data_IF_263719662975
#
_entry.id   IF_263719662975
#
_cell.length_a   1.000
_cell.length_b   1.000
_cell.length_c   1.000
_cell.angle_alpha   90.00
_cell.angle_beta   90.00
_cell.angle_gamma   90.00
#
_symmetry.space_group_name_H-M   'P 1'
#
loop_
_entity.id
_entity.type
_entity.pdbx_description
1 polymer ?
#
# COMPACT_ATOMS: atom_id res chain seq x y z
N UNK A 1 12.99 -81.84 23.60
CA UNK A 1 14.18 -80.85 23.40
C UNK A 1 14.42 -79.65 23.38
N UNK A 2 14.20 -78.61 24.26
CA UNK A 2 13.49 -77.68 24.21
C UNK A 2 13.47 -76.53 25.68
N UNK A 3 14.26 -77.14 26.68
CA UNK A 3 14.37 -76.82 28.02
C UNK A 3 15.74 -75.83 27.67
N UNK A 4 15.91 -75.04 27.04
CA UNK A 4 17.04 -73.92 26.96
C UNK A 4 16.99 -72.72 26.16
N UNK A 5 15.15 -72.46 25.87
CA UNK A 5 14.61 -70.86 25.24
C UNK A 5 14.41 -70.21 26.91
N UNK A 6 14.40 -70.80 27.99
CA UNK A 6 13.88 -69.76 29.32
C UNK A 6 14.87 -68.64 29.20
N UNK A 7 16.50 -68.77 29.73
CA UNK A 7 17.58 -67.64 30.29
C UNK A 7 17.61 -66.77 29.03
N UNK A 8 17.28 -66.85 28.07
CA UNK A 8 17.32 -65.60 27.10
C UNK A 8 16.44 -64.66 26.84
N UNK A 9 15.32 -65.09 27.30
CA UNK A 9 13.89 -64.16 27.39
C UNK A 9 13.83 -63.51 28.55
N UNK A 10 15.00 -64.04 29.39
CA UNK A 10 15.44 -63.04 30.95
C UNK A 10 16.11 -61.91 30.53
N UNK A 11 17.04 -62.21 29.85
CA UNK A 11 18.02 -61.14 29.60
C UNK A 11 17.63 -59.68 28.56
N UNK A 12 16.38 -60.32 27.64
CA UNK A 12 15.95 -59.36 26.89
C UNK A 12 15.22 -57.97 28.25
N UNK A 13 14.68 -58.79 29.16
CA UNK A 13 13.84 -57.76 30.03
C UNK A 13 14.48 -57.03 31.13
N UNK A 14 15.81 -57.11 30.88
CA UNK A 14 16.67 -56.09 31.79
C UNK A 14 17.06 -55.12 30.94
N UNK A 15 17.27 -55.05 29.39
CA UNK A 15 18.30 -53.90 28.55
C UNK A 15 17.04 -53.02 28.30
N UNK A 16 15.66 -52.94 28.30
CA UNK A 16 14.49 -52.24 28.36
C UNK A 16 13.99 -50.39 28.80
N UNK A 17 14.86 -50.24 30.26
CA UNK A 17 14.41 -49.13 30.53
C UNK A 17 15.62 -48.23 30.80
N UNK A 18 16.15 -47.72 29.55
CA UNK A 18 17.49 -47.03 29.19
C UNK A 18 17.05 -46.17 28.21
N UNK A 19 15.71 -45.75 27.61
CA UNK A 19 15.19 -44.66 27.53
C UNK A 19 14.34 -43.70 27.94
N UNK A 20 14.56 -43.24 28.80
CA UNK A 20 13.77 -42.14 29.46
C UNK A 20 13.42 -41.48 28.74
N UNK A 21 12.11 -41.07 28.81
CA UNK A 21 11.37 -39.60 27.95
C UNK A 21 11.89 -38.89 27.83
N UNK A 22 12.56 -38.23 26.40
CA UNK A 22 13.08 -36.48 26.60
C UNK A 22 11.45 -36.01 28.30
N UNK A 23 12.62 -34.92 28.76
CA UNK A 23 12.23 -34.45 30.22
C UNK A 23 11.30 -32.98 29.54
N UNK A 24 9.69 -33.04 29.20
CA UNK A 24 8.90 -32.62 28.99
C UNK A 24 9.19 -31.38 30.65
N UNK A 25 10.55 -30.55 30.53
CA UNK A 25 10.23 -29.01 31.45
C UNK A 25 9.04 -28.77 31.44
N UNK A 26 8.26 -28.25 32.80
CA UNK A 26 6.65 -27.58 33.03
C UNK A 26 7.09 -26.61 32.55
N UNK A 27 6.64 -26.22 31.75
CA UNK A 27 6.61 -24.15 31.18
C UNK A 27 6.25 -23.61 32.27
N UNK A 28 6.95 -22.83 32.26
CA UNK A 28 6.79 -21.81 33.64
C UNK A 28 5.16 -21.16 33.35
N UNK A 29 4.30 -20.48 34.20
CA UNK A 29 2.97 -20.35 34.62
C UNK A 29 3.58 -18.48 33.45
N UNK A 30 2.43 -18.89 32.44
CA UNK A 30 3.02 -17.66 31.51
C UNK A 30 0.91 -17.01 31.25
N UNK A 31 1.01 -15.48 31.29
CA UNK A 31 -0.46 -15.20 31.22
C UNK A 31 -0.08 -14.87 29.15
N UNK A 32 -0.68 -15.64 28.56
CA UNK A 32 -0.42 -14.91 26.74
C UNK A 32 -1.79 -14.27 26.44
N UNK A 33 -1.63 -12.88 26.27
CA UNK A 33 -3.17 -12.39 25.49
C UNK A 33 -2.45 -11.92 24.69
N UNK A 34 -3.71 -11.88 23.43
CA UNK A 34 -3.38 -11.33 21.89
C UNK A 34 -4.64 -10.16 21.76
N UNK A 35 -4.03 -8.81 22.12
CA UNK A 35 -4.91 -8.16 21.27
C UNK A 35 -5.13 -7.31 20.12
N UNK A 36 -6.54 -7.33 19.69
CA UNK A 36 -6.43 -6.63 18.12
C UNK A 36 -7.09 -5.17 18.13
N UNK A 37 -6.87 -3.92 17.73
CA UNK A 37 -7.23 -2.73 18.05
C UNK A 37 -7.75 -2.18 16.75
N UNK A 38 -8.80 -1.79 16.17
CA UNK A 38 -9.02 -1.33 15.14
C UNK A 38 -9.51 -0.19 15.33
N UNK A 39 -9.38 1.49 14.73
CA UNK A 39 -9.80 2.66 14.81
C UNK A 39 -10.43 3.33 13.76
N UNK A 40 -11.86 3.71 13.73
CA UNK A 40 -12.33 4.19 12.19
C UNK A 40 -12.44 5.74 12.36
N UNK A 41 -12.26 6.27 11.77
CA UNK A 41 -12.11 7.91 11.61
C UNK A 41 -12.58 8.60 10.50
N UNK A 42 -13.10 9.49 10.25
CA UNK A 42 -13.71 10.39 8.84
C UNK A 42 -12.18 10.67 8.38
N UNK A 43 -12.48 11.08 6.92
CA UNK A 43 -11.21 11.41 6.51
C UNK A 43 -11.44 13.33 6.83
N UNK A 44 -10.53 14.36 6.49
CA UNK A 44 -11.19 15.60 7.53
C UNK A 44 -10.04 16.50 6.15
N UNK A 45 -9.39 16.02 5.23
CA UNK A 45 -8.65 16.50 4.18
C UNK A 45 -9.51 16.03 2.35
N UNK A 46 -9.22 17.15 2.03
CA UNK A 46 -9.71 16.72 0.35
C UNK A 46 -8.52 17.08 -0.13
N UNK A 47 -7.92 16.50 -1.08
CA UNK A 47 -6.87 17.06 -2.43
C UNK A 47 -7.56 16.89 -4.21
N UNK A 48 -7.84 18.13 -4.38
CA UNK A 48 -8.68 18.29 -5.87
C UNK A 48 -7.03 18.72 -6.87
N UNK A 49 -7.05 17.98 -8.22
CA UNK A 49 -6.32 18.13 -9.31
C UNK A 49 -7.13 18.88 -9.94
N UNK A 50 -7.27 19.86 -10.59
CA UNK A 50 -7.62 20.66 -11.54
C UNK A 50 -6.87 20.99 -12.62
N UNK A 51 -7.21 21.39 -14.41
CA UNK A 51 -6.92 21.43 -15.33
C UNK A 51 -6.76 22.48 -16.08
N UNK A 52 -6.37 23.42 -16.60
CA UNK A 52 -6.61 24.47 -17.42
C UNK A 52 -6.24 23.87 -18.70
N UNK A 53 -6.84 23.93 -19.52
CA UNK A 53 -6.55 23.47 -20.70
C UNK A 53 -6.55 24.91 -22.12
N UNK A 54 -5.95 25.52 -22.65
CA UNK A 54 -6.92 26.64 -24.04
C UNK A 54 -5.55 25.71 -24.97
N UNK A 55 -5.98 26.14 -26.45
CA UNK A 55 -5.85 25.66 -27.73
C UNK A 55 -5.90 26.71 -28.29
N UNK A 56 -4.54 27.52 -29.24
CA UNK A 56 -4.15 28.47 -30.14
C UNK A 56 -3.91 28.19 -31.66
N UNK A 57 -3.50 28.67 -32.07
CA UNK A 57 -2.89 28.27 -33.56
C UNK A 57 -1.23 28.07 -33.34
N UNK A 58 -0.45 29.01 -32.28
CA UNK A 58 0.48 29.02 -32.26
C UNK A 58 0.93 28.58 -30.56
N UNK A 59 1.90 27.66 -30.50
CA UNK A 59 2.08 27.35 -28.89
C UNK A 59 2.32 28.47 -28.25
N UNK A 60 2.80 29.86 -28.24
CA UNK A 60 3.10 30.83 -27.39
C UNK A 60 1.61 31.74 -27.30
N UNK A 61 0.65 31.65 -28.43
CA UNK A 61 -0.10 32.52 -27.94
C UNK A 61 -1.37 31.24 -26.93
N UNK A 62 -0.95 29.89 -27.13
CA UNK A 62 -1.74 29.12 -26.53
C UNK A 62 -1.25 29.27 -24.74
N UNK A 63 -0.48 28.98 -24.80
CA UNK A 63 0.62 29.43 -23.35
C UNK A 63 0.60 30.76 -22.91
N UNK A 64 0.20 31.99 -23.48
CA UNK A 64 -0.03 33.04 -22.57
C UNK A 64 -1.71 33.32 -22.57
N UNK A 65 -2.70 32.57 -23.63
CA UNK A 65 -4.11 32.30 -23.36
C UNK A 65 -4.21 31.49 -21.85
N UNK A 66 -2.88 30.76 -21.79
CA UNK A 66 -3.30 29.25 -20.41
C UNK A 66 -3.08 30.24 -18.93
N UNK A 67 -1.64 30.86 -19.12
CA UNK A 67 -1.28 31.70 -18.09
C UNK A 67 -2.52 32.88 -17.98
N UNK A 68 -3.06 33.67 -18.68
CA UNK A 68 -4.20 34.41 -18.20
C UNK A 68 -5.45 33.86 -17.19
N UNK A 69 -5.54 32.76 -18.15
CA UNK A 69 -6.45 31.75 -18.15
C UNK A 69 -6.71 30.94 -16.09
N UNK A 70 -5.10 30.63 -16.22
CA UNK A 70 -4.44 30.20 -14.57
C UNK A 70 -4.64 31.53 -13.60
N UNK A 71 -4.30 32.48 -14.15
CA UNK A 71 -4.24 33.70 -12.85
C UNK A 71 -5.69 33.92 -12.57
N UNK A 72 -6.47 34.23 -13.87
CA UNK A 72 -7.68 34.04 -12.87
C UNK A 72 -8.76 33.33 -12.30
N UNK A 73 -8.46 31.73 -12.65
CA UNK A 73 -8.87 30.94 -11.86
C UNK A 73 -8.37 30.96 -10.55
N UNK A 74 -6.94 31.12 -10.10
CA UNK A 74 -6.34 31.58 -8.96
C UNK A 74 -6.81 32.58 -7.84
N UNK A 75 -7.13 33.36 -8.82
CA UNK A 75 -7.80 35.03 -7.81
C UNK A 75 -9.24 34.93 -7.48
N UNK A 76 -10.13 33.40 -8.69
CA UNK A 76 -11.42 33.64 -7.80
C UNK A 76 -11.19 32.10 -7.18
N UNK A 77 -10.22 31.51 -7.26
CA UNK A 77 -9.93 30.58 -5.41
C UNK A 77 -9.72 31.06 -4.53
N UNK A 78 -8.50 32.25 -4.61
CA UNK A 78 -8.60 33.21 -2.86
C UNK A 78 -9.91 33.83 -3.09
N UNK A 79 -10.46 34.33 -3.65
CA UNK A 79 -11.84 35.69 -3.80
C UNK A 79 -12.85 34.34 -2.85
N UNK A 80 -12.62 32.94 -3.22
CA UNK A 80 -13.60 32.12 -2.47
C UNK A 80 -13.45 31.65 -1.29
N UNK A 81 -12.44 31.87 -0.71
CA UNK A 81 -11.65 31.69 0.44
C UNK A 81 -10.36 30.84 0.65
N UNK A 82 -10.02 30.27 -0.29
CA UNK A 82 -8.92 29.24 0.19
C UNK A 82 -7.94 29.97 -0.07
N UNK A 83 -6.92 29.71 0.78
CA UNK A 83 -5.41 30.43 1.25
C UNK A 83 -4.59 29.73 0.40
N UNK A 84 -3.49 30.59 0.40
CA UNK A 84 -2.37 30.72 -0.34
C UNK A 84 -1.68 29.45 -0.26
N UNK A 85 -1.87 28.52 0.81
CA UNK A 85 -1.49 27.63 1.05
C UNK A 85 -1.29 26.15 0.61
N UNK A 86 -3.04 26.45 0.22
CA UNK A 86 -3.50 25.25 0.10
C UNK A 86 -3.77 25.63 -1.66
N UNK A 87 -3.21 26.06 -2.72
CA UNK A 87 -3.36 26.03 -3.89
C UNK A 87 -1.93 26.39 -4.50
N UNK A 88 -1.53 24.92 -5.16
CA UNK A 88 -0.39 24.83 -5.55
C UNK A 88 -0.76 24.64 -7.47
N UNK A 89 0.03 24.90 -8.15
CA UNK A 89 0.00 24.77 -9.79
C UNK A 89 1.34 23.88 -10.23
N UNK A 90 0.77 22.46 -10.54
CA UNK A 90 1.11 21.71 -11.28
C UNK A 90 1.68 22.22 -12.91
N UNK A 91 2.72 21.21 -13.42
CA UNK A 91 3.93 21.88 -14.17
C UNK A 91 2.84 21.70 -15.70
N UNK A 92 3.23 22.56 -16.38
CA UNK A 92 2.79 22.73 -18.16
C UNK A 92 3.23 21.63 -18.69
N UNK A 93 2.09 21.35 -19.77
CA UNK A 93 2.45 20.99 -20.83
C UNK A 93 1.88 21.03 -21.90
N UNK A 94 2.29 21.32 -22.92
CA UNK A 94 2.04 21.61 -24.23
C UNK A 94 2.27 20.45 -25.61
N UNK A 95 1.02 20.25 -26.35
CA UNK A 95 0.92 19.36 -27.46
C UNK A 95 0.35 19.53 -29.11
N UNK A 96 0.82 19.59 -29.71
CA UNK A 96 0.05 19.86 -30.78
C UNK A 96 -0.91 19.20 -31.40
N UNK A 97 -1.95 19.63 -31.90
CA UNK A 97 -3.34 19.26 -31.74
C UNK A 97 -3.18 18.92 -33.64
N UNK A 98 -3.25 17.67 -34.22
CA UNK A 98 -3.33 17.43 -36.10
C UNK A 98 -4.98 16.78 -35.65
N UNK A 99 -5.93 17.03 -36.84
CA UNK A 99 -6.67 16.85 -37.32
C UNK A 99 -6.94 16.21 -38.89
N UNK A 100 -7.04 14.60 -38.24
CA UNK A 100 -6.65 13.95 -39.05
C UNK A 100 -8.13 13.54 -40.49
N UNK A 101 -9.44 14.06 -39.80
CA UNK A 101 -10.75 14.32 -40.68
C UNK A 101 -10.49 15.07 -41.56
N UNK A 102 -9.87 14.20 -42.62
CA UNK A 102 -9.41 14.21 -44.43
C UNK A 102 -8.34 13.28 -45.05
N UNK A 103 -8.60 11.95 -44.76
CA UNK A 103 -8.25 11.38 -45.59
C UNK A 103 -9.50 11.21 -46.80
N UNK A 104 -8.75 12.49 -48.19
CA UNK A 104 -9.01 11.40 -49.54
C UNK A 104 -7.76 10.46 -49.87
N UNK A 105 -8.34 9.10 -50.34
CA UNK A 105 -7.20 8.17 -50.91
C UNK A 105 -6.33 8.27 -51.40
#
# INVERSE_FOLDING_TARGET
MTRHLLPLALAVAIAFPAMAGATDLPTPPRIIVSGEGEATVAPDLAILTLSVMREAKTARAALDANNDAMAAVIAAMKAAGIKDRDLQTAGIQINPRYNYTNKPD
#
